data_IF_084197284953
#
_entry.id   IF_084197284953
#
_cell.length_a   1.000
_cell.length_b   1.000
_cell.length_c   1.000
_cell.angle_alpha   90.00
_cell.angle_beta   90.00
_cell.angle_gamma   90.00
#
_symmetry.space_group_name_H-M   'P 1'
#
loop_
_entity.id
_entity.type
_entity.pdbx_description
1 polymer ?
#
# COMPACT_ATOMS: atom_id res chain seq x y z
N UNK A 1 45.03 18.38 -3.13
CA UNK A 1 43.35 18.43 -3.56
C UNK A 1 42.69 18.97 -2.68
N UNK A 2 41.72 19.53 -1.98
CA UNK A 2 41.54 20.17 -0.95
C UNK A 2 40.44 19.47 0.07
N UNK A 3 40.21 18.90 1.18
CA UNK A 3 39.50 18.66 2.12
C UNK A 3 38.52 19.50 2.45
N UNK A 4 37.84 20.49 1.38
CA UNK A 4 37.06 21.59 0.76
C UNK A 4 36.01 20.40 0.16
N UNK A 5 36.97 20.03 -0.85
CA UNK A 5 36.34 19.07 -1.88
C UNK A 5 35.71 17.44 -1.79
N UNK A 6 36.55 17.02 -0.54
CA UNK A 6 36.06 16.22 -0.26
C UNK A 6 34.71 16.07 1.19
N UNK A 7 34.69 17.16 1.72
CA UNK A 7 33.75 17.35 2.68
C UNK A 7 32.47 17.36 1.85
N UNK A 8 32.51 18.51 0.68
CA UNK A 8 31.34 18.36 -0.54
C UNK A 8 31.12 17.66 -1.01
N UNK A 9 32.01 16.26 -1.58
CA UNK A 9 31.55 15.18 -2.32
C UNK A 9 30.94 14.32 -0.63
N UNK A 10 31.33 14.62 -0.01
CA UNK A 10 30.69 13.73 1.40
C UNK A 10 29.15 14.22 1.60
N UNK A 11 28.86 15.41 1.39
CA UNK A 11 27.37 16.11 1.67
C UNK A 11 26.57 16.02 0.71
N UNK A 12 27.35 15.45 -0.83
CA UNK A 12 26.18 15.36 -1.64
C UNK A 12 26.11 13.86 -1.80
N UNK A 13 26.89 13.05 -1.31
CA UNK A 13 26.80 11.67 -1.22
C UNK A 13 25.33 11.18 0.09
N UNK A 14 25.45 12.27 1.00
CA UNK A 14 24.78 11.87 2.25
C UNK A 14 22.90 12.52 1.46
N UNK A 15 23.04 13.71 0.40
CA UNK A 15 21.73 14.20 -0.16
C UNK A 15 20.90 13.12 -0.86
N UNK A 16 21.24 12.16 -1.18
CA UNK A 16 20.53 10.74 -1.32
C UNK A 16 20.08 10.05 -0.99
N UNK A 17 19.48 10.24 -0.29
CA UNK A 17 18.72 8.85 0.60
C UNK A 17 17.15 9.40 0.02
N UNK A 18 16.71 8.47 -1.19
CA UNK A 18 15.70 8.54 -1.71
C UNK A 18 15.11 7.85 -0.34
N UNK A 19 13.90 7.90 -0.02
CA UNK A 19 13.05 8.10 1.27
C UNK A 19 12.47 6.81 0.46
N UNK A 20 12.68 5.61 0.21
CA UNK A 20 12.00 4.30 -0.32
C UNK A 20 10.45 4.20 0.45
N UNK A 21 9.49 4.86 0.05
CA UNK A 21 8.29 4.78 0.71
C UNK A 21 7.80 3.47 0.53
N UNK A 22 7.86 2.06 1.62
CA UNK A 22 7.43 1.08 0.84
C UNK A 22 5.96 1.12 1.59
N UNK A 23 5.40 0.19 0.94
CA UNK A 23 3.96 -0.02 1.22
C UNK A 23 3.78 -0.29 2.77
N UNK A 24 3.43 0.21 3.68
CA UNK A 24 2.77 0.10 4.89
C UNK A 24 1.74 0.61 6.00
N UNK A 25 1.31 -0.29 6.28
CA UNK A 25 0.11 0.16 7.49
C UNK A 25 0.96 0.72 8.16
N UNK A 26 0.19 1.90 8.84
CA UNK A 26 0.99 2.67 9.94
C UNK A 26 -0.08 3.17 10.74
N UNK A 27 -0.15 3.36 12.17
CA UNK A 27 -1.08 3.58 12.84
C UNK A 27 -0.23 4.76 13.95
N UNK A 28 -0.89 6.09 13.37
CA UNK A 28 0.00 7.11 14.53
C UNK A 28 -0.89 7.49 15.92
N UNK A 29 -2.14 7.28 15.99
CA UNK A 29 -2.18 7.53 17.23
C UNK A 29 -2.45 6.30 18.06
N UNK A 30 -1.85 6.34 19.52
CA UNK A 30 -1.51 5.11 20.82
C UNK A 30 -2.91 5.12 20.77
N UNK A 31 -3.99 5.37 20.62
CA UNK A 31 -5.30 5.02 21.22
C UNK A 31 -5.80 3.83 20.07
N UNK A 32 -5.52 3.68 18.77
CA UNK A 32 -5.78 2.99 17.69
C UNK A 32 -4.65 1.48 18.29
N UNK A 33 -5.32 0.50 17.69
CA UNK A 33 -5.15 -0.49 17.54
C UNK A 33 -5.78 -1.73 16.75
N UNK A 34 -4.71 -2.74 16.37
CA UNK A 34 -5.85 -3.56 15.86
C UNK A 34 -6.12 -3.80 14.53
N UNK A 35 -5.35 -2.59 13.88
CA UNK A 35 -5.53 -2.63 12.10
C UNK A 35 -5.71 -3.59 11.40
N UNK A 36 -6.30 -3.96 10.60
CA UNK A 36 -6.65 -5.00 9.86
C UNK A 36 -6.92 -4.54 8.31
N UNK A 37 -6.25 -4.58 7.50
CA UNK A 37 -6.73 -4.24 5.72
C UNK A 37 -6.51 -6.30 5.01
N UNK A 38 -7.92 -6.26 4.85
CA UNK A 38 -8.23 -7.67 4.06
C UNK A 38 -8.77 -7.79 2.54
N UNK A 39 -8.90 -8.59 1.74
CA UNK A 39 -9.34 -8.54 0.48
C UNK A 39 -10.66 -10.00 0.37
N UNK A 40 -11.66 -9.72 0.61
CA UNK A 40 -12.29 -10.89 1.10
C UNK A 40 -12.67 -10.85 1.93
N UNK A 41 -12.61 -12.22 2.60
CA UNK A 41 -12.38 -13.10 3.43
C UNK A 41 -10.65 -13.86 4.01
N UNK A 42 -9.88 -13.66 3.11
CA UNK A 42 -8.45 -14.07 3.36
C UNK A 42 -7.43 -13.10 4.20
N UNK A 43 -7.59 -13.28 5.35
CA UNK A 43 -6.82 -12.99 6.58
C UNK A 43 -5.14 -12.93 6.30
N UNK A 44 -4.68 -14.13 5.67
CA UNK A 44 -3.71 -14.07 5.31
C UNK A 44 -2.75 -13.77 4.32
N UNK A 45 -3.46 -13.59 3.01
CA UNK A 45 -2.82 -13.14 2.41
C UNK A 45 -2.69 -11.50 2.42
N UNK A 46 -1.96 -11.05 1.40
CA UNK A 46 -1.40 -9.72 1.05
C UNK A 46 -3.18 -9.25 0.18
N UNK A 47 -3.83 -7.58 1.07
CA UNK A 47 -4.91 -6.72 0.38
C UNK A 47 -4.75 -6.35 -1.14
N UNK A 48 -5.00 -7.92 -1.72
CA UNK A 48 -4.79 -7.60 -3.24
C UNK A 48 -6.60 -8.12 -3.75
N UNK A 49 -7.19 -7.33 -4.52
CA UNK A 49 -8.47 -7.57 -5.13
C UNK A 49 -8.23 -7.26 -6.54
N UNK A 50 -9.39 -8.11 -7.03
CA UNK A 50 -9.28 -7.53 -8.60
C UNK A 50 -10.49 -5.80 -8.84
N UNK A 51 -10.39 -5.55 -9.95
CA UNK A 51 -11.28 -4.26 -10.00
C UNK A 51 -12.57 -4.27 -9.63
N UNK A 52 -13.31 -5.23 -9.58
CA UNK A 52 -14.30 -5.73 -10.21
C UNK A 52 -14.90 -6.98 -9.18
N UNK A 53 -13.80 -7.46 -8.20
CA UNK A 53 -13.79 -8.14 -7.05
C UNK A 53 -14.17 -8.20 -5.85
N UNK A 54 -13.89 -9.08 -4.79
CA UNK A 54 -14.41 -8.92 -3.00
C UNK A 54 -13.68 -7.38 -3.01
N UNK A 55 -14.51 -6.98 -1.91
CA UNK A 55 -14.30 -5.52 -1.68
C UNK A 55 -12.86 -5.96 -0.14
N UNK A 56 -12.02 -4.79 -0.24
CA UNK A 56 -11.40 -4.49 1.06
C UNK A 56 -11.84 -3.95 2.13
N UNK A 57 -11.83 -4.62 2.84
CA UNK A 57 -12.24 -4.44 4.33
C UNK A 57 -11.09 -3.64 5.13
N UNK A 58 -11.15 -2.64 5.92
CA UNK A 58 -10.44 -1.96 6.76
C UNK A 58 -11.50 -1.64 7.48
N UNK A 59 -10.56 -2.57 9.09
CA UNK A 59 -10.58 -2.36 10.38
C UNK A 59 -10.10 -1.57 11.68
N UNK A 60 -10.48 -1.22 12.50
CA UNK A 60 -9.64 -0.89 13.79
C UNK A 60 -10.32 -0.94 14.93
N UNK A 61 -9.52 -1.53 16.29
CA UNK A 61 -9.78 -0.38 17.19
C UNK A 61 -9.68 0.47 18.10
N UNK A 62 -10.47 1.89 18.67
CA UNK A 62 -10.00 3.12 19.45
C UNK A 62 -10.66 2.32 20.75
N UNK A 63 -9.36 2.49 21.56
CA UNK A 63 -9.10 1.64 23.24
C UNK A 63 -9.82 2.88 24.07
N UNK A 64 -10.29 4.11 23.05
CA UNK A 64 -10.87 5.43 24.15
C UNK A 64 -12.26 4.84 24.71
N UNK A 65 -12.46 3.88 23.87
CA UNK A 65 -14.44 3.33 24.06
C UNK A 65 -15.37 4.58 23.62
N UNK A 66 -14.77 5.86 23.44
CA UNK A 66 -15.65 6.71 22.95
C UNK A 66 -16.13 6.66 21.69
N UNK A 67 -17.32 7.19 20.69
CA UNK A 67 -17.33 7.50 19.60
C UNK A 67 -16.68 9.01 19.16
N UNK A 68 -15.75 8.73 18.34
CA UNK A 68 -15.53 9.49 17.55
C UNK A 68 -15.57 9.65 16.42
N UNK A 69 -15.64 10.86 15.60
CA UNK A 69 -16.23 10.41 13.76
C UNK A 69 -15.03 10.75 13.22
N UNK A 70 -14.50 9.35 12.75
CA UNK A 70 -13.58 9.59 11.46
C UNK A 70 -14.14 9.42 10.14
N UNK A 71 -13.44 10.34 9.56
CA UNK A 71 -13.21 10.47 7.84
C UNK A 71 -12.00 9.74 7.40
N UNK A 72 -12.65 9.47 6.29
CA UNK A 72 -11.25 8.72 5.80
C UNK A 72 -10.96 9.65 4.15
N UNK A 73 -9.46 9.34 3.32
CA UNK A 73 -9.25 9.78 2.27
C UNK A 73 -8.76 8.62 1.66
N UNK A 74 -9.06 8.27 0.01
CA UNK A 74 -8.51 7.44 -1.21
C UNK A 74 -7.52 8.13 -1.56
N UNK A 75 -6.46 7.88 -1.98
CA UNK A 75 -5.09 8.14 -3.02
C UNK A 75 -4.97 6.99 -4.02
N UNK A 76 -4.42 7.20 -4.99
CA UNK A 76 -3.72 6.43 -6.10
C UNK A 76 -2.07 6.82 -6.01
N UNK A 77 -1.71 5.68 -6.34
CA UNK A 77 -0.18 5.67 -5.66
C UNK A 77 0.59 4.97 -6.74
N UNK A 78 1.36 5.36 -6.86
CA UNK A 78 2.37 4.92 -7.93
C UNK A 78 3.40 3.60 -7.18
N UNK A 79 4.33 2.42 -7.92
CA UNK A 79 4.82 1.50 -7.79
C UNK A 79 5.67 1.55 -6.73
N UNK A 80 6.31 2.65 -6.31
CA UNK A 80 6.73 2.86 -5.12
C UNK A 80 5.85 3.57 -3.98
N UNK A 81 4.60 3.49 -3.91
CA UNK A 81 3.52 3.75 -3.10
C UNK A 81 3.64 5.59 -2.70
N UNK A 82 4.58 6.61 -3.80
CA UNK A 82 4.00 8.08 -3.69
C UNK A 82 2.98 8.18 -4.35
N UNK A 83 2.01 8.81 -3.72
CA UNK A 83 0.65 9.55 -4.34
C UNK A 83 0.86 9.99 -5.86
N UNK A 84 0.50 9.39 -6.97
CA UNK A 84 0.45 9.81 -8.31
C UNK A 84 -0.26 10.94 -8.33
N UNK A 85 0.91 12.27 -8.41
CA UNK A 85 0.13 13.12 -9.35
C UNK A 85 -0.41 13.70 -10.60
N UNK A 86 -0.22 12.76 -11.45
CA UNK A 86 -0.71 12.66 -13.06
C UNK A 86 -2.12 12.46 -12.93
N UNK A 87 -2.64 12.12 -11.81
CA UNK A 87 -4.31 12.05 -12.04
C UNK A 87 -5.30 12.29 -10.95
N UNK A 88 -6.12 12.73 -12.08
CA UNK A 88 -7.06 13.31 -10.94
C UNK A 88 -7.75 12.42 -10.09
N UNK A 89 -8.62 13.09 -8.90
CA UNK A 89 -9.58 11.63 -8.01
C UNK A 89 -10.34 11.47 -9.20
N UNK A 90 -11.30 12.00 -9.85
CA UNK A 90 -11.87 11.27 -10.88
C UNK A 90 -12.02 10.56 -11.77
N UNK A 91 -10.50 10.32 -12.25
CA UNK A 91 -9.67 9.15 -13.19
C UNK A 91 -9.58 7.79 -12.61
N UNK A 92 -9.53 8.13 -11.05
CA UNK A 92 -8.68 6.48 -10.53
C UNK A 92 -10.18 5.76 -9.46
N UNK A 93 -11.56 7.10 -9.01
CA UNK A 93 -12.75 6.84 -8.24
C UNK A 93 -13.66 7.45 -9.07
N UNK A 94 -14.88 6.60 -8.58
CA UNK A 94 -16.23 7.00 -8.50
C UNK A 94 -16.78 7.54 -7.42
N UNK A 95 -17.22 9.02 -7.31
CA UNK A 95 -17.61 9.05 -5.75
C UNK A 95 -16.98 10.23 -5.42
N UNK A 96 -16.28 10.00 -3.93
CA UNK A 96 -15.56 11.38 -3.17
C UNK A 96 -14.19 10.54 -2.60
N UNK A 97 -13.44 11.03 -3.30
CA UNK A 97 -11.84 10.54 -2.83
C UNK A 97 -11.40 11.19 -1.06
N UNK A 98 -12.48 12.07 -0.78
CA UNK A 98 -11.53 12.45 0.60
C UNK A 98 -12.74 12.98 1.67
N UNK A 99 -12.82 12.76 2.66
CA UNK A 99 -13.77 13.31 3.74
C UNK A 99 -14.99 12.53 3.95
N UNK A 100 -14.91 11.12 3.82
CA UNK A 100 -15.82 10.22 3.56
C UNK A 100 -15.97 9.68 5.49
N UNK A 101 -17.28 9.82 5.32
CA UNK A 101 -17.41 9.07 6.69
C UNK A 101 -17.27 7.34 7.26
N UNK A 102 -16.72 7.09 8.86
CA UNK A 102 -16.63 5.70 8.55
C UNK A 102 -18.21 5.56 9.74
N UNK A 103 -18.96 5.18 9.05
CA UNK A 103 -20.23 4.32 9.59
C UNK A 103 -20.52 3.52 10.58
N UNK A 104 -19.99 2.47 10.27
CA UNK A 104 -19.84 1.55 10.62
C UNK A 104 -19.24 1.26 12.40
N UNK A 105 -19.95 1.32 13.19
CA UNK A 105 -19.25 1.44 14.43
C UNK A 105 -19.62 1.09 15.72
N UNK A 106 -18.93 0.02 16.35
CA UNK A 106 -19.78 -0.66 17.01
C UNK A 106 -18.70 -0.55 18.87
N UNK A 107 -19.56 -0.65 19.53
CA UNK A 107 -18.94 -0.44 20.88
C UNK A 107 -18.57 -2.12 21.69
N UNK A 108 -17.82 -2.26 22.04
CA UNK A 108 -17.35 -3.74 22.94
C UNK A 108 -18.05 -3.35 23.94
N UNK A 109 -18.79 -5.07 24.39
CA UNK A 109 -19.49 -5.08 25.61
C UNK A 109 -19.10 -6.33 26.37
N UNK A 110 -18.38 -6.13 27.41
CA UNK A 110 -18.62 -7.27 28.41
C UNK A 110 -16.73 -7.63 28.62
N UNK A 111 -16.08 -6.67 27.67
CA UNK A 111 -14.47 -7.45 27.46
C UNK A 111 -13.71 -6.43 28.93
N UNK A 112 -12.61 -7.60 28.78
CA UNK A 112 -11.57 -6.79 29.64
C UNK A 112 -10.76 -5.75 29.55
N UNK A 113 -10.89 -5.05 28.08
CA UNK A 113 -10.33 -4.18 27.67
C UNK A 113 -11.61 -3.27 27.16
N UNK A 114 -12.26 -2.27 27.15
CA UNK A 114 -12.72 -1.58 26.52
C UNK A 114 -12.68 -0.92 25.17
N UNK A 115 -13.33 -1.06 23.78
CA UNK A 115 -12.77 -0.64 22.77
C UNK A 115 -14.03 -0.23 21.55
N UNK A 116 -13.81 0.94 20.55
CA UNK A 116 -15.02 0.79 19.87
C UNK A 116 -14.56 0.43 18.48
N UNK A 117 -14.88 -0.56 17.62
CA UNK A 117 -14.77 -1.05 16.69
C UNK A 117 -15.32 -0.19 16.03
N UNK A 118 -14.02 -0.22 14.56
CA UNK A 118 -14.92 0.85 13.32
C UNK A 118 -14.44 -0.16 12.18
N UNK A 119 -15.04 -0.06 11.22
CA UNK A 119 -15.23 -0.73 10.58
C UNK A 119 -15.50 -0.30 8.61
N UNK A 120 -14.81 -0.51 7.81
CA UNK A 120 -14.98 -0.03 6.16
C UNK A 120 -14.65 -0.90 5.48
N UNK A 121 -15.43 -0.90 4.13
CA UNK A 121 -15.38 -1.18 2.95
C UNK A 121 -15.32 -0.35 1.64
N UNK A 122 -14.35 -1.17 0.96
CA UNK A 122 -14.24 -0.42 -0.14
C UNK A 122 -13.62 -1.50 -1.75
N UNK A 123 -15.51 -1.30 -2.79
CA UNK A 123 -16.20 -0.28 -2.70
C UNK A 123 -16.76 0.00 -1.80
N UNK A 124 -17.44 1.27 -1.80
CA UNK A 124 -18.95 1.58 -0.97
C UNK A 124 -19.57 2.36 -1.64
N UNK A 125 -21.19 2.72 -1.04
CA UNK A 125 -21.50 3.79 -1.62
C UNK A 125 -21.37 5.25 -1.90
N UNK A 126 -20.41 5.47 -1.37
CA UNK A 126 -19.46 6.96 -1.48
C UNK A 126 -18.60 7.11 -2.36
N UNK A 127 -18.26 5.81 -2.68
CA UNK A 127 -16.82 5.38 -3.43
C UNK A 127 -16.56 4.22 -3.98
N UNK A 128 -16.41 4.41 -5.38
CA UNK A 128 -15.97 3.25 -6.02
C UNK A 128 -14.45 3.56 -6.98
N UNK A 129 -14.16 2.04 -6.77
CA UNK A 129 -13.17 2.30 -7.98
C UNK A 129 -13.06 1.97 -9.10
N UNK A 130 -12.15 2.46 -10.07
CA UNK A 130 -12.43 2.94 -11.45
C UNK A 130 -10.88 2.03 -11.95
N UNK A 131 -9.91 2.04 -11.67
CA UNK A 131 -8.50 1.40 -11.83
C UNK A 131 -7.92 1.24 -10.90
N UNK A 132 -7.02 -0.17 -11.47
CA UNK A 132 -6.33 -0.59 -11.48
C UNK A 132 -5.08 -0.43 -10.51
N UNK A 133 -4.10 -0.41 -9.32
CA UNK A 133 -3.16 0.19 -8.95
C UNK A 133 -2.66 -0.17 -7.32
N UNK A 134 -1.82 0.62 -6.94
CA UNK A 134 -1.60 0.80 -5.17
C UNK A 134 -2.65 1.97 -5.29
N UNK A 135 -3.53 1.67 -3.99
CA UNK A 135 -4.22 2.77 -3.06
C UNK A 135 -4.09 2.57 -1.31
N UNK A 136 -3.71 3.32 -1.07
CA UNK A 136 -3.52 4.43 0.67
C UNK A 136 -4.81 4.83 0.82
N UNK A 137 -5.48 4.43 1.78
CA UNK A 137 -6.56 4.60 2.74
C UNK A 137 -5.50 5.63 3.84
N UNK A 138 -6.47 6.86 4.42
CA UNK A 138 -5.74 7.42 5.48
C UNK A 138 -6.95 7.61 5.94
N UNK A 139 -7.07 7.74 7.28
CA UNK A 139 -7.58 7.78 8.50
C UNK A 139 -7.70 9.13 9.14
N UNK A 140 -9.25 10.04 9.18
CA UNK A 140 -8.50 11.45 10.31
C UNK A 140 -9.74 11.35 11.43
N UNK A 141 -9.02 11.89 12.44
CA UNK A 141 -10.21 12.34 13.82
C UNK A 141 -10.79 13.72 13.61
N UNK A 142 -12.01 14.05 12.91
CA UNK A 142 -12.37 14.67 12.58
C UNK A 142 -12.48 16.12 14.00
N UNK A 143 -13.00 15.41 15.35
CA UNK A 143 -13.77 16.06 16.38
C UNK A 143 -11.73 16.60 16.72
N UNK A 144 -11.07 15.96 16.17
CA UNK A 144 -9.19 16.44 17.08
C UNK A 144 -8.83 17.15 15.47
N UNK A 145 -8.95 18.34 15.00
CA UNK A 145 -8.56 18.95 13.75
C UNK A 145 -7.94 18.53 12.77
N UNK A 146 -8.68 17.40 12.77
CA UNK A 146 -8.62 16.37 11.26
C UNK A 146 -7.36 15.65 11.29
N UNK A 147 -6.66 15.42 12.91
CA UNK A 147 -5.59 14.50 12.83
C UNK A 147 -5.54 13.15 12.42
N UNK A 148 -4.37 13.30 11.65
CA UNK A 148 -4.35 11.69 11.23
C UNK A 148 -3.92 10.62 11.77
N UNK A 149 -5.22 9.63 12.06
CA UNK A 149 -4.50 8.42 12.76
C UNK A 149 -4.11 7.48 12.41
N UNK A 150 -4.41 6.83 11.30
CA UNK A 150 -3.83 5.71 10.67
C UNK A 150 -3.45 5.72 8.99
N UNK A 151 -3.06 5.21 8.52
CA UNK A 151 -2.71 4.45 7.00
C UNK A 151 -2.85 3.00 6.74
N UNK A 152 -3.75 2.99 5.38
CA UNK A 152 -3.82 1.26 5.54
C UNK A 152 -3.39 1.28 4.01
N UNK A 153 -2.54 0.67 3.38
CA UNK A 153 -2.56 -0.04 1.95
C UNK A 153 -3.01 -1.28 1.31
N UNK A 154 -3.49 -0.88 0.25
CA UNK A 154 -3.92 -2.42 -0.33
C UNK A 154 -3.63 -2.19 -1.65
N UNK A 155 -3.81 -2.82 -2.67
CA UNK A 155 -3.82 -2.94 -4.16
C UNK A 155 -5.08 -3.58 -4.94
N UNK A 156 -5.46 -2.80 -6.07
CA UNK A 156 -6.54 -3.35 -7.02
C UNK A 156 -5.54 -3.84 -8.25
N UNK A 157 -6.04 -5.03 -8.66
CA UNK A 157 -5.73 -5.33 -10.04
C UNK A 157 -6.78 -5.93 -11.13
N UNK A 158 -6.12 -5.83 -12.32
CA UNK A 158 -6.54 -6.00 -13.42
C UNK A 158 -5.57 -7.20 -14.22
N UNK A 159 -6.25 -8.74 -14.57
CA UNK A 159 -5.56 -9.95 -15.09
C UNK A 159 -5.39 -9.44 -16.95
N UNK A 160 -4.49 -8.32 -16.65
CA UNK A 160 -4.09 -7.70 -18.33
C UNK A 160 -2.42 -8.36 -18.62
N UNK A 161 -1.74 -8.89 -17.49
CA UNK A 161 -0.30 -9.37 -18.22
C UNK A 161 -0.18 -10.98 -17.32
N UNK A 162 0.10 -11.88 -18.04
CA UNK A 162 0.48 -13.05 -17.00
C UNK A 162 2.10 -12.93 -16.63
N UNK A 163 2.61 -13.59 -15.87
CA UNK A 163 3.74 -13.71 -14.88
C UNK A 163 4.54 -15.19 -14.81
N UNK A 164 5.01 -16.09 -15.23
CA UNK A 164 5.89 -16.69 -15.12
C UNK A 164 7.02 -16.86 -14.01
N UNK A 165 7.09 -17.18 -13.14
CA UNK A 165 8.64 -17.48 -12.13
C UNK A 165 9.22 -18.26 -11.97
N UNK A 166 10.54 -18.51 -11.53
CA UNK A 166 11.14 -19.81 -10.93
C UNK A 166 11.96 -19.02 -9.92
N UNK A 167 12.40 -20.07 -8.91
CA UNK A 167 13.39 -19.24 -8.12
C UNK A 167 14.42 -20.75 -7.77
N UNK A 168 15.30 -20.58 -8.58
CA UNK A 168 16.37 -21.14 -8.18
C UNK A 168 17.97 -21.49 -7.16
N UNK A 169 18.19 -22.08 -6.85
CA UNK A 169 19.44 -22.06 -5.58
C UNK A 169 20.78 -22.09 -6.57
N UNK A 170 20.80 -22.29 -7.62
CA UNK A 170 22.40 -22.55 -8.58
C UNK A 170 22.06 -20.87 -9.59
N UNK A 171 22.95 -20.24 -8.93
CA UNK A 171 23.07 -19.03 -9.74
C UNK A 171 24.17 -18.98 -10.37
N UNK A 172 23.97 -17.95 -11.80
CA UNK A 172 24.92 -17.26 -12.39
C UNK A 172 26.30 -17.05 -11.80
N UNK A 173 25.92 -16.35 -10.65
CA UNK A 173 26.99 -16.18 -9.26
C UNK A 173 28.04 -17.05 -8.58
N UNK A 174 27.31 -17.82 -7.76
CA UNK A 174 27.65 -19.14 -7.12
C UNK A 174 26.53 -20.36 -7.12
N UNK A 175 27.52 -21.52 -7.32
CA UNK A 175 27.08 -22.51 -6.76
C UNK A 175 27.03 -22.97 -5.73
N UNK A 176 26.02 -23.33 -4.80
CA UNK A 176 25.38 -23.85 -3.61
C UNK A 176 26.08 -22.74 -2.02
N UNK A 177 25.88 -21.71 -3.18
CA UNK A 177 25.86 -20.20 -2.14
C UNK A 177 24.42 -19.70 -1.21
N UNK A 178 24.70 -18.76 -0.76
CA UNK A 178 23.87 -18.01 0.18
C UNK A 178 22.72 -17.09 -0.79
N UNK A 179 22.62 -17.54 -2.07
CA UNK A 179 21.93 -16.36 -2.70
C UNK A 179 21.15 -17.52 -3.52
N UNK A 180 19.75 -17.08 -4.07
CA UNK A 180 18.50 -17.25 -5.05
C UNK A 180 18.65 -16.66 -5.98
N UNK A 181 18.48 -17.49 -7.23
CA UNK A 181 18.20 -16.46 -8.74
C UNK A 181 16.71 -16.57 -8.87
N UNK A 182 16.13 -15.27 -9.30
CA UNK A 182 14.75 -15.48 -10.10
C UNK A 182 14.61 -15.50 -11.08
N UNK A 183 14.55 -16.23 -12.27
CA UNK A 183 13.90 -16.17 -13.49
C UNK A 183 12.48 -15.49 -13.94
N UNK A 184 12.36 -14.84 -14.48
CA UNK A 184 10.95 -14.14 -14.49
C UNK A 184 10.69 -13.91 -16.13
N UNK A 185 9.42 -14.09 -16.50
CA UNK A 185 9.20 -13.78 -17.85
C UNK A 185 7.53 -13.28 -17.57
N UNK A 186 7.66 -12.15 -18.45
CA UNK A 186 6.25 -11.04 -18.32
C UNK A 186 5.45 -11.37 -19.52
N UNK A 187 4.25 -12.16 -19.27
CA UNK A 187 3.66 -11.58 -20.85
C UNK A 187 2.46 -10.40 -20.58
N UNK A 188 2.57 -9.57 -21.74
CA UNK A 188 2.19 -8.57 -21.30
C UNK A 188 1.42 -8.24 -23.04
N UNK A 189 0.78 -9.24 -23.45
CA UNK A 189 0.45 -8.83 -24.97
C UNK A 189 -0.93 -8.31 -24.70
N UNK A 190 -1.71 -8.07 -23.91
CA UNK A 190 -2.82 -7.20 -23.36
C UNK A 190 -2.41 -5.96 -23.37
N UNK A 191 -1.80 -5.37 -23.12
CA UNK A 191 -1.09 -3.99 -22.72
C UNK A 191 -0.31 -3.34 -23.69
N UNK A 192 -0.76 -2.03 -24.50
CA UNK A 192 -0.09 -1.37 -25.17
C UNK A 192 1.02 -0.66 -24.47
N UNK A 193 2.09 -1.51 -25.07
CA UNK A 193 3.48 -1.21 -24.49
C UNK A 193 4.71 -0.86 -25.85
N UNK A 194 4.87 0.42 -25.60
CA UNK A 194 5.81 0.52 -27.04
C UNK A 194 7.14 0.29 -26.35
N UNK A 195 7.83 0.38 -25.04
CA UNK A 195 9.04 0.12 -24.19
C UNK A 195 8.73 -0.21 -23.17
N UNK A 196 9.04 -1.61 -23.57
CA UNK A 196 8.84 -2.68 -22.12
C UNK A 196 10.11 -2.27 -21.38
N UNK A 197 11.58 -1.39 -21.40
CA UNK A 197 11.92 -1.26 -20.10
C UNK A 197 11.78 0.10 -19.62
N UNK A 198 11.16 0.41 -20.24
CA UNK A 198 10.69 2.21 -19.43
C UNK A 198 9.41 1.98 -18.89
N UNK A 199 8.34 1.35 -19.63
CA UNK A 199 7.01 0.98 -18.96
C UNK A 199 6.23 -0.04 -18.48
N UNK A 200 7.48 -0.97 -18.53
CA UNK A 200 7.22 -2.26 -17.09
C UNK A 200 7.81 -2.31 -15.95
N UNK A 201 7.37 -2.12 -14.92
CA UNK A 201 8.21 -1.85 -13.27
C UNK A 201 7.50 -3.16 -13.17
N UNK A 202 8.69 -3.67 -13.01
CA UNK A 202 8.96 -5.35 -11.72
C UNK A 202 9.08 -5.16 -10.86
N UNK A 203 8.26 -5.69 -9.59
CA UNK A 203 8.65 -5.39 -7.89
C UNK A 203 9.08 -7.13 -7.26
N UNK A 204 10.01 -7.55 -6.78
CA UNK A 204 10.08 -8.82 -6.52
C UNK A 204 10.10 -8.84 -5.04
N UNK A 205 8.90 -9.11 -4.40
CA UNK A 205 9.14 -9.15 -2.78
C UNK A 205 9.54 -10.72 -2.12
N UNK A 206 10.26 -10.61 -1.55
CA UNK A 206 10.96 -11.97 -0.45
C UNK A 206 10.07 -12.04 0.97
N UNK A 207 9.54 -12.88 0.89
CA UNK A 207 8.03 -12.95 2.11
C UNK A 207 7.57 -12.28 2.40
N UNK A 208 7.20 -11.79 1.12
CA UNK A 208 5.83 -10.46 1.17
C UNK A 208 6.41 -9.21 1.54
N UNK A 209 7.49 -8.77 2.07
CA UNK A 209 7.98 -8.06 2.40
C UNK A 209 8.91 -6.84 1.57
N UNK A 210 8.19 -5.82 1.53
CA UNK A 210 8.61 -4.66 1.01
C UNK A 210 9.44 -3.82 1.01
N UNK A 211 10.20 -3.94 2.05
CA UNK A 211 11.52 -3.40 3.20
C UNK A 211 12.72 -4.23 2.28
N UNK A 212 12.37 -5.45 1.40
CA UNK A 212 13.36 -6.05 1.04
C UNK A 212 13.35 -6.40 -0.58
N UNK A 213 12.25 -5.49 -1.62
CA UNK A 213 11.38 -5.23 -2.50
C UNK A 213 13.30 -5.14 -3.68
N UNK A 214 12.78 -5.70 -4.39
CA UNK A 214 13.71 -5.51 -5.86
C UNK A 214 12.68 -5.13 -6.88
N UNK A 215 13.93 -4.37 -7.54
CA UNK A 215 12.71 -3.36 -8.76
C UNK A 215 13.91 -3.67 -10.16
N UNK A 216 13.42 -3.53 -11.18
CA UNK A 216 14.10 -3.77 -12.54
C UNK A 216 15.11 -3.94 -12.22
N UNK A 217 16.29 -5.26 -12.61
CA UNK A 217 17.43 -5.24 -12.91
C UNK A 217 17.52 -5.41 -14.13
#
# INVERSE_FOLDING_TARGET
MNTIYRALIGICLMLTASVCTAQKNEIYKKSIASLQVVAGDDWLSPPITQLDGEPITIAFDDLTHEYHRYTYTIEHCEADWNTTTQLFASDYLDGFAEWNTIDDVQKSINTKTLYTHYRLQIPNERCRLKMSGNYRLTVFDENNDNEKILSACFMVVEPLAGIQMEVVTNTDIDINGTHQQVNMEVNYGMLQVTDPATQIKTIVLQNGRWNKERFNI
#
